data_IF_130989330057
#
_entry.id   IF_130989330057
#
_cell.length_a   1.000
_cell.length_b   1.000
_cell.length_c   1.000
_cell.angle_alpha   90.00
_cell.angle_beta   90.00
_cell.angle_gamma   90.00
#
_symmetry.space_group_name_H-M   'P 1'
#
loop_
_entity.id
_entity.type
_entity.pdbx_description
1 polymer ?
#
# COMPACT_ATOMS: atom_id res chain seq x y z
N UNK A 1 10.61 -0.11 20.38
CA UNK A 1 9.68 1.06 21.32
C UNK A 1 8.72 1.78 20.57
N UNK A 2 7.46 1.00 20.99
CA UNK A 2 6.32 1.66 20.67
C UNK A 2 5.62 3.17 21.23
N UNK A 3 5.65 3.50 20.26
CA UNK A 3 5.36 5.26 20.87
C UNK A 3 3.86 5.56 21.38
N UNK A 4 2.76 4.41 21.40
CA UNK A 4 1.63 4.36 22.07
C UNK A 4 1.02 2.71 22.30
N UNK A 5 0.71 2.71 23.59
CA UNK A 5 0.46 1.23 24.18
C UNK A 5 -1.05 1.21 23.57
N UNK A 6 -0.99 0.20 22.25
CA UNK A 6 -2.21 -0.13 21.89
C UNK A 6 -2.58 -1.35 22.18
N UNK A 7 -3.50 -1.64 23.01
CA UNK A 7 -4.27 -3.35 22.50
C UNK A 7 -5.44 -3.26 21.41
N UNK A 8 -5.46 -4.76 21.14
CA UNK A 8 -6.60 -5.15 19.29
C UNK A 8 -7.95 -5.24 19.85
N UNK A 9 -8.24 -4.66 21.20
CA UNK A 9 -9.44 -5.01 21.17
C UNK A 9 -10.35 -3.37 21.58
N UNK A 10 -9.69 -2.12 21.92
CA UNK A 10 -10.02 -0.97 22.60
C UNK A 10 -10.14 0.47 21.57
N UNK A 11 -9.96 -0.30 19.97
CA UNK A 11 -9.74 0.82 19.42
C UNK A 11 -10.32 1.83 19.08
N UNK A 12 -12.24 2.07 19.23
CA UNK A 12 -12.94 3.05 18.41
C UNK A 12 -13.06 4.60 19.55
N UNK A 13 -12.98 4.28 20.96
CA UNK A 13 -13.33 5.11 21.82
C UNK A 13 -11.54 6.06 21.75
N UNK A 14 -10.92 5.40 21.85
CA UNK A 14 -9.49 6.09 22.39
C UNK A 14 -8.98 7.31 21.05
N UNK A 15 -9.24 6.91 20.47
CA UNK A 15 -8.76 7.69 18.72
C UNK A 15 -9.63 9.42 18.84
N UNK A 16 -11.34 9.27 18.70
CA UNK A 16 -12.00 10.30 19.43
C UNK A 16 -11.62 11.28 20.59
N UNK A 17 -10.43 10.88 21.32
CA UNK A 17 -9.31 11.74 21.95
C UNK A 17 -8.54 12.48 21.04
N UNK A 18 -8.54 12.04 19.90
CA UNK A 18 -7.49 12.80 19.23
C UNK A 18 -8.17 14.09 18.02
N UNK A 19 -7.31 15.10 17.86
CA UNK A 19 -7.68 15.86 16.82
C UNK A 19 -6.30 16.18 15.43
N UNK A 20 -6.48 16.46 14.59
CA UNK A 20 -6.14 17.08 13.37
C UNK A 20 -5.69 18.50 13.47
N UNK A 21 -4.73 19.12 13.78
CA UNK A 21 -4.46 20.57 14.20
C UNK A 21 -3.31 20.60 12.71
N UNK A 22 -4.21 22.40 12.41
CA UNK A 22 -3.19 22.46 11.42
C UNK A 22 -3.04 24.29 11.96
N UNK A 23 -1.59 24.37 11.74
CA UNK A 23 -1.25 25.69 11.95
C UNK A 23 0.13 25.98 10.81
N UNK A 24 -0.54 27.00 10.01
CA UNK A 24 0.58 27.47 9.23
C UNK A 24 0.39 26.28 8.09
N UNK A 25 1.39 26.12 7.13
CA UNK A 25 1.38 24.79 6.40
C UNK A 25 1.60 23.34 7.35
N UNK A 26 1.33 23.75 8.74
CA UNK A 26 1.70 22.36 9.32
C UNK A 26 0.91 21.66 9.63
N UNK A 27 0.67 20.05 9.78
CA UNK A 27 -0.20 19.29 9.92
C UNK A 27 -0.17 18.79 11.32
N UNK A 28 -0.74 18.90 12.28
CA UNK A 28 -0.26 18.01 13.86
C UNK A 28 -1.52 17.39 14.86
N UNK A 29 -0.83 16.34 15.11
CA UNK A 29 -2.24 15.59 15.84
C UNK A 29 -1.60 15.97 17.63
N UNK A 30 -2.53 15.88 17.69
CA UNK A 30 -2.66 16.37 20.09
C UNK A 30 -4.25 15.45 20.38
N UNK A 31 -3.77 15.00 21.64
CA UNK A 31 -4.86 14.58 22.67
C UNK A 31 -5.80 16.07 22.97
N UNK A 32 -7.57 15.42 22.83
CA UNK A 32 -8.20 16.51 23.90
C UNK A 32 -8.69 16.13 25.20
N UNK A 33 -8.68 17.06 26.33
CA UNK A 33 -8.25 18.46 25.54
C UNK A 33 -6.77 18.59 25.13
N UNK A 34 -6.17 19.91 24.76
CA UNK A 34 -5.76 20.49 24.38
C UNK A 34 -4.17 20.19 25.62
N UNK A 35 -4.03 19.39 26.17
CA UNK A 35 -2.79 19.21 26.99
C UNK A 35 -1.62 18.64 26.59
N UNK A 36 -0.40 19.73 26.95
CA UNK A 36 0.80 20.17 26.63
C UNK A 36 1.31 17.89 26.60
N UNK A 37 1.54 17.42 26.26
CA UNK A 37 2.25 16.17 26.50
C UNK A 37 3.07 16.83 27.41
N UNK A 38 3.36 16.16 28.84
CA UNK A 38 4.38 16.62 29.18
C UNK A 38 5.41 15.66 29.53
N UNK A 39 7.03 16.57 29.60
CA UNK A 39 8.27 15.50 29.27
C UNK A 39 7.98 14.11 30.59
N UNK A 40 7.30 13.96 31.04
CA UNK A 40 7.01 12.73 32.15
C UNK A 40 6.14 11.54 31.19
N UNK A 41 5.68 11.98 30.37
CA UNK A 41 4.80 11.32 29.60
C UNK A 41 5.29 10.04 28.55
N UNK A 42 7.00 10.89 28.46
CA UNK A 42 8.03 10.03 27.96
C UNK A 42 9.01 9.45 28.49
N UNK A 43 8.82 8.62 29.32
CA UNK A 43 9.88 7.42 29.80
C UNK A 43 10.54 6.69 28.58
N UNK A 44 11.65 7.74 28.46
CA UNK A 44 13.13 6.59 27.78
C UNK A 44 13.49 6.37 28.77
N UNK A 45 13.86 5.59 29.66
CA UNK A 45 14.87 5.03 30.14
C UNK A 45 16.36 5.62 29.56
N UNK A 46 17.22 6.60 30.32
CA UNK A 46 18.30 7.00 30.47
C UNK A 46 19.18 5.47 30.76
N UNK A 47 20.18 5.17 29.62
CA UNK A 47 21.54 5.23 30.09
C UNK A 47 22.23 6.08 29.55
N UNK A 48 23.43 7.36 30.29
CA UNK A 48 24.49 7.12 30.47
C UNK A 48 25.34 7.33 29.00
N UNK A 49 26.11 8.12 28.51
CA UNK A 49 27.01 8.97 29.23
C UNK A 49 27.41 10.35 28.91
N UNK A 50 27.38 10.97 30.18
CA UNK A 50 28.41 12.20 30.21
C UNK A 50 29.15 12.61 29.65
N UNK A 51 29.81 13.37 29.18
CA UNK A 51 30.96 14.29 29.21
C UNK A 51 30.61 15.56 28.97
N UNK A 52 30.45 16.55 29.65
CA UNK A 52 31.37 18.16 29.24
C UNK A 52 31.13 18.85 28.05
N UNK A 53 30.58 20.02 28.56
CA UNK A 53 31.05 21.47 28.14
C UNK A 53 30.07 22.48 29.13
N UNK A 54 30.46 22.98 29.85
CA UNK A 54 30.98 24.63 30.28
C UNK A 54 29.53 25.35 30.07
N UNK A 55 28.63 25.72 31.11
CA UNK A 55 28.26 27.20 31.28
C UNK A 55 28.69 28.15 30.52
N UNK A 56 28.21 28.87 29.44
CA UNK A 56 28.00 30.21 30.10
C UNK A 56 26.73 31.14 29.91
N UNK A 57 26.59 31.87 30.61
CA UNK A 57 25.23 32.54 30.49
C UNK A 57 24.97 33.59 29.72
N UNK A 58 23.80 33.80 28.90
CA UNK A 58 23.36 34.91 28.50
C UNK A 58 22.09 35.25 28.48
N UNK A 59 21.49 35.87 29.27
CA UNK A 59 20.80 37.08 28.66
C UNK A 59 19.05 36.68 28.34
N UNK A 60 18.09 36.69 29.33
CA UNK A 60 16.79 37.23 28.74
C UNK A 60 16.60 37.83 27.83
N UNK A 61 16.18 37.30 27.11
CA UNK A 61 15.54 38.68 25.69
C UNK A 61 14.18 37.96 25.19
N UNK A 62 13.58 39.25 25.84
CA UNK A 62 11.77 39.41 26.00
C UNK A 62 12.13 39.54 24.36
N UNK A 63 10.78 38.84 24.07
CA UNK A 63 10.40 38.48 22.38
C UNK A 63 9.13 37.54 22.69
N UNK A 64 8.08 38.46 22.71
CA UNK A 64 6.65 38.64 21.91
C UNK A 64 7.05 39.47 20.91
N UNK A 65 6.61 39.07 19.46
CA UNK A 65 4.65 38.35 19.64
C UNK A 65 4.11 37.97 18.70
N UNK A 66 3.91 36.53 19.52
CA UNK A 66 3.12 35.30 18.39
C UNK A 66 1.84 36.03 18.22
N UNK A 67 2.01 36.45 16.96
CA UNK A 67 0.67 36.54 16.01
C UNK A 67 -0.04 35.27 16.22
N UNK A 68 -1.22 35.11 16.57
CA UNK A 68 -2.37 34.33 16.65
C UNK A 68 -2.35 33.81 15.52
N UNK A 69 -1.96 32.88 14.85
CA UNK A 69 -2.03 32.31 14.03
C UNK A 69 -3.29 30.89 13.79
N UNK A 70 -4.55 31.21 12.97
CA UNK A 70 -5.83 30.79 13.27
C UNK A 70 -5.33 29.16 13.38
N UNK A 71 -5.49 28.74 14.79
CA UNK A 71 -4.95 26.93 14.39
C UNK A 71 -6.66 26.55 13.91
N UNK A 72 -6.41 25.85 13.20
CA UNK A 72 -7.63 24.76 12.39
C UNK A 72 -7.99 23.53 12.90
N UNK A 73 -9.11 23.62 13.62
CA UNK A 73 -8.87 21.81 14.31
C UNK A 73 -10.05 21.48 13.72
N UNK A 74 -9.76 19.42 13.61
CA UNK A 74 -10.06 19.17 12.46
C UNK A 74 -10.39 17.46 13.34
N UNK A 75 -11.58 17.09 13.60
CA UNK A 75 -11.90 15.73 13.99
C UNK A 75 -12.05 15.23 13.24
N UNK A 76 -11.25 14.02 14.12
CA UNK A 76 -10.83 12.34 13.08
C UNK A 76 -12.04 11.75 13.60
N UNK A 77 -12.50 11.03 12.43
CA UNK A 77 -13.31 9.92 12.42
C UNK A 77 -12.80 8.83 12.26
N UNK A 78 -13.11 7.67 13.43
CA UNK A 78 -12.67 6.43 13.30
C UNK A 78 -13.16 5.29 12.58
N UNK A 79 -12.66 4.57 11.66
CA UNK A 79 -11.16 4.14 11.64
C UNK A 79 -11.64 2.80 10.61
N UNK A 80 -10.40 2.20 9.54
CA UNK A 80 -10.00 1.29 8.90
C UNK A 80 -9.13 0.51 9.72
N UNK A 81 -9.01 -0.85 10.22
CA UNK A 81 -8.07 -1.18 11.04
C UNK A 81 -7.13 -1.60 9.55
N UNK A 82 -6.01 -1.31 9.51
CA UNK A 82 -4.90 -1.74 8.82
C UNK A 82 -4.33 -3.47 8.43
N UNK A 83 -3.50 -3.93 7.70
CA UNK A 83 -3.43 -4.93 8.14
C UNK A 83 -2.37 -5.05 8.87
N UNK A 84 -1.56 -3.92 8.97
CA UNK A 84 -0.24 -3.54 9.64
C UNK A 84 -0.45 -3.21 10.63
N UNK A 85 -0.28 -4.01 12.13
CA UNK A 85 -0.88 -3.51 13.56
C UNK A 85 0.05 -2.57 14.04
N UNK A 86 1.26 -2.03 13.07
CA UNK A 86 1.81 -1.00 13.70
C UNK A 86 1.27 0.42 12.67
N UNK A 87 0.21 0.42 12.00
CA UNK A 87 -0.08 1.81 11.56
C UNK A 87 -2.10 1.86 11.44
N UNK A 88 -2.06 3.30 11.90
CA UNK A 88 -3.19 3.55 12.47
C UNK A 88 -4.27 4.65 11.17
N UNK A 89 -4.90 4.14 10.69
CA UNK A 89 -5.21 5.31 9.48
C UNK A 89 -7.09 5.89 10.03
N UNK A 90 -7.40 6.94 9.64
CA UNK A 90 -8.49 7.46 10.14
C UNK A 90 -8.96 9.00 8.85
N UNK A 91 -10.03 8.39 8.69
CA UNK A 91 -10.65 10.09 7.69
C UNK A 91 -10.54 11.51 8.69
N UNK A 92 -10.60 12.17 7.53
CA UNK A 92 -10.98 13.68 7.68
C UNK A 92 -11.53 14.44 6.76
N UNK A 93 -12.48 15.14 6.72
CA UNK A 93 -12.51 15.94 5.74
C UNK A 93 -12.01 17.65 6.05
N UNK A 94 -11.40 17.91 4.90
CA UNK A 94 -10.68 19.46 5.08
C UNK A 94 -11.64 19.39 3.67
N UNK A 95 -12.74 21.06 4.44
CA UNK A 95 -13.66 21.78 3.12
C UNK A 95 -13.91 20.42 2.59
N UNK A 96 -13.83 20.70 1.06
CA UNK A 96 -15.12 19.37 0.13
C UNK A 96 -14.44 18.49 0.20
N UNK A 97 -12.87 18.17 0.42
CA UNK A 97 -12.12 17.23 0.18
C UNK A 97 -12.41 15.93 1.45
N UNK A 98 -12.04 14.71 0.81
CA UNK A 98 -12.07 13.41 2.43
C UNK A 98 -10.24 13.26 1.87
N UNK A 99 -9.98 13.32 3.13
CA UNK A 99 -8.45 12.93 3.55
C UNK A 99 -7.98 11.40 4.32
N UNK A 100 -7.19 10.74 3.87
CA UNK A 100 -6.95 9.47 4.95
C UNK A 100 -5.40 9.73 5.81
N UNK A 101 -5.62 10.08 7.07
CA UNK A 101 -4.60 10.36 7.74
C UNK A 101 -4.29 8.32 8.44
N UNK A 102 -2.58 8.72 8.12
CA UNK A 102 -2.17 7.24 8.53
C UNK A 102 -0.69 7.45 9.47
N UNK A 103 -1.03 7.27 10.67
CA UNK A 103 -0.74 7.53 11.81
C UNK A 103 0.51 6.34 12.28
N UNK A 104 1.61 5.98 11.93
CA UNK A 104 2.67 5.29 12.15
C UNK A 104 3.72 4.55 13.46
N UNK A 105 3.38 3.70 14.43
CA UNK A 105 4.45 3.62 15.12
C UNK A 105 5.66 3.70 15.18
N UNK A 106 6.33 3.34 14.01
CA UNK A 106 7.79 2.95 13.77
C UNK A 106 7.95 4.37 12.94
N UNK A 107 9.24 5.34 13.24
CA UNK A 107 9.56 6.48 12.29
C UNK A 107 10.38 6.34 11.08
N UNK A 108 11.27 4.90 11.44
CA UNK A 108 11.96 4.21 9.88
C UNK A 108 11.14 4.38 9.20
N UNK A 109 10.23 3.28 9.06
CA UNK A 109 9.23 2.87 8.44
C UNK A 109 8.01 4.18 7.55
N UNK A 110 7.78 4.85 8.30
CA UNK A 110 7.29 6.29 8.25
C UNK A 110 8.34 7.45 7.36
N UNK A 111 9.08 7.50 7.67
CA UNK A 111 10.31 8.27 6.60
C UNK A 111 10.30 7.50 5.53
N UNK A 112 10.32 6.21 5.34
CA UNK A 112 10.60 5.03 4.02
C UNK A 112 9.33 5.71 3.28
N UNK A 113 7.93 4.92 3.21
CA UNK A 113 6.51 5.27 3.32
C UNK A 113 6.81 6.81 2.67
N UNK A 114 6.89 7.95 3.43
CA UNK A 114 6.62 9.27 2.73
C UNK A 114 7.78 9.31 1.39
N UNK A 115 8.44 9.21 1.85
CA UNK A 115 9.31 9.60 0.66
C UNK A 115 9.69 8.64 -0.76
N UNK A 116 8.91 7.06 -0.66
CA UNK A 116 8.60 6.13 -1.38
C UNK A 116 7.32 6.78 -2.09
N UNK A 117 6.71 7.09 -1.39
CA UNK A 117 4.94 7.65 -2.11
C UNK A 117 5.03 8.78 -2.65
N UNK A 118 5.65 9.47 -2.47
CA UNK A 118 6.03 11.16 -3.06
C UNK A 118 6.81 10.61 -4.21
N UNK A 119 7.76 9.85 -4.23
CA UNK A 119 8.23 9.59 -5.52
C UNK A 119 7.43 8.54 -6.81
N UNK A 120 6.66 7.35 -6.04
CA UNK A 120 6.35 6.88 -6.69
C UNK A 120 4.72 7.70 -7.62
N UNK A 121 4.41 8.54 -6.69
CA UNK A 121 3.22 9.64 -7.15
C UNK A 121 3.49 10.24 -8.36
N UNK A 122 4.71 10.79 -8.13
CA UNK A 122 5.59 11.64 -9.16
C UNK A 122 5.93 11.03 -10.80
N UNK A 123 6.54 9.48 -10.09
CA UNK A 123 6.51 8.95 -11.12
C UNK A 123 5.71 8.34 -12.24
N UNK A 124 4.42 7.95 -11.53
CA UNK A 124 3.32 7.31 -12.23
C UNK A 124 2.80 8.74 -13.01
N UNK A 125 2.26 10.16 -12.19
CA UNK A 125 1.76 11.45 -12.75
C UNK A 125 3.01 11.70 -14.33
N UNK A 126 4.16 11.52 -14.32
CA UNK A 126 5.09 11.77 -15.12
C UNK A 126 4.46 10.80 -16.15
N UNK A 127 4.76 9.37 -16.10
CA UNK A 127 4.08 8.06 -16.69
C UNK A 127 3.13 8.80 -17.63
N UNK A 128 2.07 9.18 -16.96
CA UNK A 128 0.76 9.23 -17.36
C UNK A 128 0.65 10.33 -18.76
N UNK A 129 1.58 11.28 -18.51
CA UNK A 129 1.69 12.65 -19.35
C UNK A 129 2.29 12.07 -20.46
N UNK A 130 3.30 11.52 -20.47
CA UNK A 130 3.76 10.87 -21.61
C UNK A 130 3.42 9.40 -22.41
N UNK A 131 2.58 8.58 -21.53
CA UNK A 131 1.38 7.76 -22.44
C UNK A 131 0.40 8.48 -23.31
N UNK A 132 0.10 9.69 -22.50
CA UNK A 132 -1.42 10.26 -23.23
C UNK A 132 -0.21 11.22 -24.61
N UNK A 133 0.86 12.06 -24.29
CA UNK A 133 1.68 11.98 -25.47
C UNK A 133 2.05 11.28 -26.83
N UNK A 134 2.38 9.85 -26.46
CA UNK A 134 2.31 9.11 -27.25
C UNK A 134 1.34 8.19 -27.63
N UNK A 135 0.20 8.59 -27.70
CA UNK A 135 -1.50 8.25 -28.58
C UNK A 135 -1.64 7.23 -27.79
N UNK A 136 -0.98 6.85 -26.22
CA UNK A 136 -1.51 5.25 -25.46
C UNK A 136 -2.42 5.58 -24.69
N UNK A 137 -3.86 6.08 -24.75
CA UNK A 137 -4.97 6.32 -24.39
C UNK A 137 -5.51 5.60 -23.66
N UNK A 138 -5.60 4.03 -24.02
CA UNK A 138 -6.46 2.64 -23.45
C UNK A 138 -5.58 2.37 -22.41
N UNK A 139 -4.05 2.71 -22.08
CA UNK A 139 -3.59 1.85 -21.19
C UNK A 139 -4.24 1.98 -19.36
N UNK A 140 -4.34 0.99 -18.86
CA UNK A 140 -5.32 0.75 -17.60
C UNK A 140 -4.44 2.07 -16.85
N UNK A 141 -5.34 2.78 -15.57
CA UNK A 141 -4.75 3.72 -15.11
C UNK A 141 -4.76 3.01 -13.49
N UNK A 142 -3.88 2.88 -12.81
CA UNK A 142 -3.79 2.42 -11.46
C UNK A 142 -3.59 3.92 -10.75
N UNK A 143 -4.56 3.67 -9.72
CA UNK A 143 -4.09 4.89 -8.75
C UNK A 143 -3.04 4.97 -7.71
N UNK A 144 -2.76 6.35 -8.00
CA UNK A 144 -1.94 6.29 -6.13
C UNK A 144 -2.08 7.42 -5.54
N UNK A 145 -2.57 7.57 -4.21
CA UNK A 145 -3.33 8.45 -3.97
C UNK A 145 -2.12 9.57 -3.79
N UNK A 146 -2.85 10.46 -3.56
CA UNK A 146 -2.20 11.76 -3.46
C UNK A 146 -1.51 12.26 -2.49
N UNK A 147 -0.18 12.45 -2.08
CA UNK A 147 0.16 12.81 -0.55
C UNK A 147 -0.01 14.16 -0.43
N UNK A 148 -0.32 14.69 0.53
CA UNK A 148 -1.03 15.99 1.00
C UNK A 148 -0.04 16.61 2.11
N UNK A 149 -0.01 15.91 3.18
CA UNK A 149 1.01 16.23 4.47
C UNK A 149 1.96 15.10 4.90
N UNK A 150 2.56 15.58 5.74
CA UNK A 150 3.43 14.94 6.89
C UNK A 150 2.72 15.70 8.07
N UNK A 151 2.31 14.68 8.90
CA UNK A 151 1.94 14.84 10.20
C UNK A 151 2.62 14.80 11.44
N UNK A 152 2.54 15.69 12.80
CA UNK A 152 3.71 15.78 12.87
C UNK A 152 3.13 15.51 14.66
N UNK A 153 3.70 15.57 16.11
CA UNK A 153 3.14 15.73 17.10
C UNK A 153 2.87 16.94 17.90
N UNK A 154 1.94 17.51 18.18
CA UNK A 154 1.75 18.78 18.82
C UNK A 154 2.39 19.35 19.74
N UNK A 155 3.27 20.55 19.83
CA UNK A 155 4.63 20.24 20.62
C UNK A 155 5.94 19.88 20.07
N UNK A 156 5.71 18.78 18.92
CA UNK A 156 6.97 18.88 17.97
C UNK A 156 7.41 19.54 16.84
N UNK A 157 5.75 19.73 16.00
CA UNK A 157 5.51 20.81 14.75
C UNK A 157 6.66 21.92 14.95
N UNK A 158 7.74 21.87 13.49
CA UNK A 158 8.55 23.24 13.87
C UNK A 158 9.37 23.12 14.57
N UNK A 159 9.75 22.12 15.46
CA UNK A 159 10.97 21.61 16.77
C UNK A 159 11.51 20.43 15.68
N UNK A 160 10.83 19.29 15.79
CA UNK A 160 11.38 18.11 15.14
C UNK A 160 10.73 17.72 13.40
N UNK A 161 12.06 17.36 12.59
CA UNK A 161 11.53 16.83 11.68
C UNK A 161 10.78 15.48 11.65
N UNK A 162 10.71 14.66 12.45
CA UNK A 162 10.37 13.49 12.33
C UNK A 162 9.05 13.61 12.27
N UNK A 163 8.21 13.09 11.59
CA UNK A 163 7.26 12.83 11.11
C UNK A 163 6.35 11.30 12.36
N UNK A 164 4.65 11.82 12.34
CA UNK A 164 4.06 10.40 12.97
C UNK A 164 3.27 9.81 12.51
N UNK A 165 3.07 10.97 11.19
CA UNK A 165 2.32 10.24 10.37
C UNK A 165 2.30 11.44 8.55
N UNK A 166 0.90 10.27 7.49
CA UNK A 166 1.18 10.67 6.08
C UNK A 166 0.02 10.99 5.80
N UNK A 167 -0.51 11.69 5.78
CA UNK A 167 -2.09 12.46 5.10
C UNK A 167 -1.91 12.44 3.63
N UNK A 168 -2.94 11.67 2.90
CA UNK A 168 -3.21 11.72 1.41
C UNK A 168 -4.13 11.64 1.52
N UNK A 169 -4.86 11.82 -0.21
CA UNK A 169 -6.59 11.77 -0.43
C UNK A 169 -6.82 10.82 -0.36
N UNK A 170 -8.23 10.05 0.25
CA UNK A 170 -8.43 9.53 0.40
C UNK A 170 -9.25 8.43 -0.90
N UNK A 171 -8.70 7.58 -1.04
CA UNK A 171 -9.07 6.35 -1.61
C UNK A 171 -11.18 6.28 -1.84
N UNK A 172 -11.32 6.75 -3.04
CA UNK A 172 -13.15 6.44 -3.12
C UNK A 172 -13.51 4.90 -2.71
N UNK A 173 -14.38 4.66 -2.17
CA UNK A 173 -14.69 3.37 -1.42
C UNK A 173 -15.65 2.62 -2.80
N UNK A 174 -15.15 1.75 -2.78
CA UNK A 174 -15.97 0.45 -4.30
C UNK A 174 -17.24 0.72 -3.97
N UNK A 175 -18.55 0.90 -4.62
CA UNK A 175 -19.78 1.57 -4.89
C UNK A 175 -20.36 -0.12 -4.43
N UNK A 176 -21.08 0.46 -3.89
CA UNK A 176 -22.28 -0.68 -3.10
C UNK A 176 -22.41 -1.93 -4.06
N UNK A 177 -22.73 -1.22 -5.06
CA UNK A 177 -23.65 -2.53 -6.10
C UNK A 177 -22.53 -3.19 -6.63
N UNK A 178 -20.81 -3.69 -6.47
CA UNK A 178 -19.90 -4.17 -6.60
C UNK A 178 -19.83 -4.73 -5.44
N UNK A 179 -19.71 -4.33 -4.43
CA UNK A 179 -19.20 -4.72 -2.88
C UNK A 179 -20.34 -6.04 -2.60
N UNK A 180 -21.84 -5.97 -2.85
CA UNK A 180 -22.71 -6.36 -2.33
C UNK A 180 -22.80 -7.92 -3.00
N UNK A 181 -22.47 -7.80 -5.01
CA UNK A 181 -22.18 -9.22 -5.23
C UNK A 181 -20.98 -9.81 -4.00
N UNK A 182 -19.68 -9.54 -4.38
CA UNK A 182 -18.66 -9.82 -4.01
C UNK A 182 -19.28 -10.53 -2.33
N UNK A 183 -20.10 -10.24 -1.49
CA UNK A 183 -20.78 -10.64 -0.02
C UNK A 183 -21.95 -11.90 -0.31
N UNK A 184 -21.88 -11.90 -1.37
CA UNK A 184 -23.78 -12.88 -1.75
C UNK A 184 -22.89 -14.19 -2.20
N UNK A 185 -21.92 -13.73 -3.08
CA UNK A 185 -21.32 -14.72 -4.46
C UNK A 185 -20.57 -15.20 -2.88
N UNK A 186 -19.17 -14.92 -2.44
CA UNK A 186 -18.33 -15.46 -1.58
C UNK A 186 -18.19 -15.29 -0.44
N UNK A 187 -19.29 -15.50 0.47
CA UNK A 187 -19.95 -15.38 1.76
C UNK A 187 -20.51 -16.58 2.29
N UNK A 188 -20.58 -17.06 2.82
CA UNK A 188 -21.44 -18.37 3.69
C UNK A 188 -22.68 -17.66 3.92
N UNK A 189 -24.06 -18.27 4.01
CA UNK A 189 -25.18 -17.75 4.02
C UNK A 189 -24.69 -17.27 5.99
N UNK A 190 -24.48 -17.70 6.69
CA UNK A 190 -24.68 -18.06 8.44
C UNK A 190 -23.76 -16.77 8.70
N UNK A 191 -22.77 -16.39 8.17
CA UNK A 191 -21.96 -15.04 8.00
C UNK A 191 -22.77 -13.82 7.12
N UNK A 192 -23.04 -14.27 6.15
CA UNK A 192 -23.90 -13.18 4.77
C UNK A 192 -24.34 -12.42 5.67
N UNK A 193 -25.97 -12.55 6.14
CA UNK A 193 -26.44 -11.93 7.21
C UNK A 193 -25.81 -10.70 7.72
N UNK A 194 -25.03 -11.16 8.73
CA UNK A 194 -23.99 -10.24 9.52
C UNK A 194 -23.42 -9.25 8.88
N UNK A 195 -22.87 -9.99 7.89
CA UNK A 195 -21.83 -8.75 6.77
C UNK A 195 -22.67 -7.65 6.18
N UNK A 196 -24.31 -8.33 5.75
CA UNK A 196 -24.75 -7.15 5.05
C UNK A 196 -25.45 -6.04 5.65
N UNK A 197 -25.74 -6.37 6.53
CA UNK A 197 -26.27 -5.90 7.80
C UNK A 197 -25.27 -4.68 8.64
N UNK A 198 -23.66 -4.80 8.73
CA UNK A 198 -22.63 -3.57 8.97
C UNK A 198 -23.06 -2.11 8.15
N UNK A 199 -23.16 -1.53 8.80
CA UNK A 199 -23.33 -0.09 8.63
C UNK A 199 -21.73 0.48 7.84
N UNK A 200 -20.62 0.05 8.00
CA UNK A 200 -19.58 -0.04 7.44
C UNK A 200 -19.14 -0.75 6.28
N UNK A 201 -20.01 -1.65 5.46
CA UNK A 201 -20.16 -2.34 4.07
C UNK A 201 -19.60 -1.79 2.96
N UNK A 202 -20.27 -0.02 3.10
CA UNK A 202 -20.15 0.98 2.33
C UNK A 202 -18.81 1.29 1.98
N UNK A 203 -18.06 1.64 3.26
CA UNK A 203 -16.10 2.24 2.98
C UNK A 203 -15.50 0.94 2.97
N UNK A 204 -16.09 -0.05 2.49
CA UNK A 204 -15.19 -1.44 1.97
C UNK A 204 -13.89 -0.64 0.93
N UNK A 205 -12.91 -1.63 1.23
CA UNK A 205 -11.95 -1.33 0.00
C UNK A 205 -11.15 -3.06 0.50
N UNK A 206 -11.04 -3.79 -1.13
CA UNK A 206 -10.86 -4.81 -0.81
C UNK A 206 -9.42 -4.77 -1.42
N UNK A 207 -8.94 -5.91 -1.25
CA UNK A 207 -7.13 -5.71 -1.39
C UNK A 207 -7.32 -6.67 -2.37
N UNK A 208 -6.48 -6.55 -3.37
CA UNK A 208 -6.77 -7.14 -4.80
C UNK A 208 -5.67 -8.89 -4.53
N UNK A 209 -6.00 -9.77 -4.48
CA UNK A 209 -4.45 -10.54 -5.14
C UNK A 209 -4.50 -11.57 -6.44
N UNK A 210 -4.26 -11.03 -7.47
CA UNK A 210 -4.04 -11.73 -8.55
C UNK A 210 -3.29 -12.48 -8.56
N UNK A 211 -2.12 -13.28 -7.47
CA UNK A 211 -1.08 -13.88 -8.03
C UNK A 211 -1.82 -14.93 -6.57
N UNK A 212 -2.86 -15.38 -6.94
CA UNK A 212 -3.05 -16.47 -6.13
C UNK A 212 -4.83 -16.86 -5.87
N UNK A 213 -4.93 -17.93 -5.82
CA UNK A 213 -6.50 -18.12 -5.79
C UNK A 213 -6.89 -18.17 -4.19
N UNK A 214 -8.13 -18.21 -4.04
CA UNK A 214 -9.22 -18.51 -2.78
C UNK A 214 -8.76 -19.66 -1.64
N UNK A 215 -8.10 -19.53 -1.04
CA UNK A 215 -8.00 -20.69 0.02
C UNK A 215 -9.14 -21.43 0.12
N UNK A 216 -9.08 -22.61 0.37
CA UNK A 216 -10.06 -23.45 1.37
C UNK A 216 -10.73 -22.93 2.46
N UNK A 217 -11.98 -22.95 2.78
CA UNK A 217 -13.05 -22.14 3.69
C UNK A 217 -12.59 -20.93 3.81
N UNK A 218 -12.33 -19.94 2.83
CA UNK A 218 -12.43 -18.44 2.55
C UNK A 218 -13.61 -18.37 2.67
N UNK A 219 -14.85 -18.85 1.95
CA UNK A 219 -16.36 -18.55 2.60
C UNK A 219 -16.73 -18.36 3.35
N UNK A 220 -15.62 -18.94 4.70
CA UNK A 220 -16.10 -18.80 6.15
C UNK A 220 -15.46 -17.86 6.56
N UNK A 221 -14.73 -17.09 6.36
CA UNK A 221 -14.02 -15.85 6.90
C UNK A 221 -15.06 -14.50 7.30
N UNK A 222 -15.08 -14.00 8.21
CA UNK A 222 -15.89 -13.31 8.60
C UNK A 222 -15.39 -11.59 8.31
N UNK A 223 -13.87 -11.49 8.38
CA UNK A 223 -13.41 -9.88 8.05
C UNK A 223 -13.60 -9.30 7.12
N UNK A 224 -14.78 -8.89 6.17
CA UNK A 224 -14.96 -8.31 5.10
C UNK A 224 -13.97 -7.33 4.70
N UNK A 225 -13.96 -6.26 6.11
CA UNK A 225 -12.99 -5.07 6.19
C UNK A 225 -11.68 -5.47 5.10
N UNK A 226 -11.11 -6.33 6.03
CA UNK A 226 -9.75 -6.81 5.57
C UNK A 226 -9.42 -7.93 4.96
N UNK A 227 -10.78 -8.55 3.97
CA UNK A 227 -10.62 -9.75 3.03
C UNK A 227 -9.74 -9.23 1.71
N UNK A 228 -8.98 -10.35 1.62
CA UNK A 228 -8.34 -10.69 0.38
C UNK A 228 -9.26 -10.29 -0.48
N UNK A 229 -9.26 -10.14 -1.74
CA UNK A 229 -9.89 -10.69 -3.20
C UNK A 229 -9.36 -11.44 -3.89
N UNK A 230 -9.07 -12.92 -3.99
CA UNK A 230 -8.12 -13.79 -5.10
C UNK A 230 -9.05 -13.68 -6.38
N UNK A 231 -7.69 -13.75 -7.13
CA UNK A 231 -7.97 -14.50 -8.71
C UNK A 231 -9.35 -14.15 -9.25
N UNK A 232 -9.78 -15.14 -9.08
CA UNK A 232 -11.19 -16.13 -9.32
C UNK A 232 -12.43 -14.91 -9.14
N UNK A 233 -12.17 -14.96 -7.69
CA UNK A 233 -13.48 -13.75 -7.09
C UNK A 233 -13.27 -12.80 -7.70
N UNK A 234 -12.27 -12.04 -8.46
CA UNK A 234 -12.10 -11.13 -9.01
C UNK A 234 -12.22 -11.10 -11.15
N UNK A 235 -12.07 -12.29 -11.19
CA UNK A 235 -12.70 -12.68 -12.12
C UNK A 235 -14.19 -12.86 -12.44
N UNK A 236 -14.84 -13.44 -11.77
CA UNK A 236 -16.04 -13.27 -11.26
C UNK A 236 -16.96 -12.45 -11.65
N UNK A 237 -16.39 -11.29 -10.45
CA UNK A 237 -17.77 -10.50 -10.49
C UNK A 237 -16.92 -9.03 -11.66
N UNK A 238 -15.54 -9.06 -11.44
CA UNK A 238 -15.55 -7.65 -12.37
C UNK A 238 -15.31 -8.44 -13.98
N UNK A 239 -15.18 -9.60 -14.44
CA UNK A 239 -15.26 -10.27 -15.60
C UNK A 239 -14.30 -10.23 -16.05
N UNK A 240 -13.67 -10.94 -17.12
CA UNK A 240 -12.08 -11.54 -17.66
C UNK A 240 -11.77 -10.10 -18.65
N UNK A 241 -12.30 -9.44 -18.65
CA UNK A 241 -11.80 -7.79 -19.55
C UNK A 241 -11.27 -7.13 -18.22
N UNK A 242 -12.11 -6.54 -17.28
CA UNK A 242 -11.35 -5.84 -16.48
C UNK A 242 -10.30 -6.65 -15.91
N UNK A 243 -10.08 -8.05 -15.42
CA UNK A 243 -8.79 -8.70 -14.73
C UNK A 243 -7.70 -8.35 -15.89
N UNK A 244 -7.94 -8.34 -16.89
CA UNK A 244 -6.90 -8.48 -18.07
C UNK A 244 -6.19 -6.95 -17.88
N UNK A 245 -6.92 -6.05 -18.11
CA UNK A 245 -7.04 -4.53 -17.87
C UNK A 245 -5.95 -4.24 -16.31
N UNK A 246 -6.65 -4.78 -15.70
CA UNK A 246 -6.12 -4.67 -14.08
C UNK A 246 -4.37 -5.19 -14.48
N UNK A 247 -4.52 -6.66 -14.92
CA UNK A 247 -3.00 -7.20 -14.76
C UNK A 247 -2.09 -6.25 -15.54
N UNK A 248 -2.34 -5.63 -17.00
CA UNK A 248 -1.66 -4.59 -17.57
C UNK A 248 -0.85 -3.47 -16.37
N UNK A 249 -2.17 -3.03 -16.04
CA UNK A 249 -1.63 -1.49 -14.99
C UNK A 249 -1.07 -2.18 -14.02
N UNK A 250 -1.03 -3.12 -12.99
CA UNK A 250 0.14 -3.99 -12.34
C UNK A 250 1.45 -4.11 -12.92
N UNK A 251 1.54 -4.54 -13.95
CA UNK A 251 2.80 -4.85 -15.06
C UNK A 251 3.60 -3.39 -15.17
N UNK A 252 2.52 -1.94 -15.44
CA UNK A 252 3.04 -0.61 -15.41
C UNK A 252 3.47 0.01 -13.92
N UNK A 253 3.18 -0.24 -13.19
CA UNK A 253 3.07 -0.17 -11.70
C UNK A 253 4.84 -0.57 -11.71
N UNK A 254 4.86 -2.08 -11.94
CA UNK A 254 5.83 -2.49 -11.82
C UNK A 254 6.76 -1.64 -12.44
N UNK A 255 7.08 -1.85 -13.46
CA UNK A 255 7.64 -1.34 -14.41
C UNK A 255 8.29 0.65 -13.93
N UNK A 256 7.29 1.21 -13.36
CA UNK A 256 7.58 2.32 -12.81
C UNK A 256 8.20 2.20 -11.77
N UNK A 257 7.87 1.03 -10.70
CA UNK A 257 8.97 1.09 -9.26
C UNK A 257 10.33 0.78 -9.69
N UNK A 258 10.48 0.03 -10.68
CA UNK A 258 11.91 -0.48 -11.37
C UNK A 258 12.50 0.36 -12.21
N UNK A 259 12.18 1.16 -13.03
CA UNK A 259 12.79 1.89 -13.85
C UNK A 259 12.98 3.21 -13.58
N UNK A 260 11.16 3.83 -13.37
CA UNK A 260 11.40 5.28 -12.68
C UNK A 260 11.71 5.29 -11.07
N UNK A 261 11.68 5.18 -10.02
CA UNK A 261 11.86 5.19 -8.83
C UNK A 261 12.87 3.90 -8.08
N UNK A 262 13.31 3.12 -9.29
CA UNK A 262 14.53 2.37 -8.43
C UNK A 262 14.00 1.65 -7.47
N UNK A 263 12.79 1.14 -6.93
CA UNK A 263 12.48 0.34 -6.15
C UNK A 263 12.13 -1.17 -6.41
N UNK A 264 12.04 -2.02 -5.64
CA UNK A 264 12.10 -3.64 -5.81
C UNK A 264 10.43 -3.62 -5.51
N UNK A 265 9.96 -2.95 -5.39
CA UNK A 265 7.80 -3.62 -5.15
C UNK A 265 7.85 -4.09 -4.22
N UNK A 266 8.97 -4.57 -3.31
CA UNK A 266 8.19 -5.32 -1.98
C UNK A 266 7.24 -4.35 -1.54
N UNK A 267 6.31 -5.27 -0.35
CA UNK A 267 5.43 -4.85 0.30
C UNK A 267 3.87 -4.01 0.11
N UNK A 268 4.03 -3.47 -1.45
CA UNK A 268 3.10 -2.64 -2.70
C UNK A 268 1.99 -3.47 -2.17
N UNK A 269 0.83 -3.20 -2.06
CA UNK A 269 -0.48 -3.56 -2.16
C UNK A 269 -1.51 -3.33 -3.36
N UNK A 270 -2.16 -3.53 -3.92
CA UNK A 270 -3.51 -3.17 -4.61
C UNK A 270 -4.96 -3.23 -3.84
N UNK A 271 -5.51 -1.77 -3.71
CA UNK A 271 -6.77 -1.81 -3.19
C UNK A 271 -7.94 -1.40 -4.52
N UNK A 272 -8.99 -1.99 -4.34
CA UNK A 272 -10.07 -1.97 -5.25
C UNK A 272 -10.88 -0.45 -4.81
N UNK A 273 -10.80 0.46 -5.53
CA UNK A 273 -12.21 1.20 -5.22
C UNK A 273 -12.35 1.52 -6.24
N UNK A 274 -13.15 3.04 -6.16
CA UNK A 274 -13.80 3.37 -7.56
C UNK A 274 -12.92 4.70 -8.25
N UNK A 275 -12.92 4.79 -9.17
CA UNK A 275 -13.01 6.22 -9.88
C UNK A 275 -13.72 7.29 -10.36
N UNK A 276 -13.11 7.89 -11.05
CA UNK A 276 -14.15 9.12 -11.35
C UNK A 276 -15.88 9.28 -11.44
N UNK A 277 -16.14 7.86 -12.02
CA UNK A 277 -17.44 7.59 -12.68
C UNK A 277 -18.31 6.93 -11.91
N UNK A 278 -17.76 6.16 -10.43
CA UNK A 278 -17.95 4.87 -10.14
C UNK A 278 -17.48 3.54 -10.06
N UNK A 279 -16.33 3.55 -11.58
CA UNK A 279 -15.92 2.67 -12.14
C UNK A 279 -14.79 2.00 -11.13
N UNK A 280 -14.79 0.58 -11.04
CA UNK A 280 -13.35 -0.12 -10.36
C UNK A 280 -12.38 0.23 -10.82
N UNK A 281 -11.11 0.32 -10.24
CA UNK A 281 -9.75 0.54 -10.44
C UNK A 281 -9.23 0.16 -9.12
N UNK A 282 -8.04 -0.27 -9.68
CA UNK A 282 -7.00 -0.56 -8.61
C UNK A 282 -6.26 0.99 -8.38
N UNK A 283 -5.71 0.94 -7.02
CA UNK A 283 -5.36 1.75 -6.24
C UNK A 283 -3.87 1.11 -5.52
N UNK A 284 -2.27 1.60 -5.65
CA UNK A 284 -1.49 1.06 -5.05
C UNK A 284 -1.14 2.07 -3.96
N UNK A 285 -0.83 1.04 -2.77
CA UNK A 285 -0.50 1.79 -0.96
C UNK A 285 0.79 0.47 -0.86
N UNK A 286 1.25 1.06 0.38
CA UNK A 286 1.83 0.37 1.43
C UNK A 286 3.47 0.64 0.44
N UNK A 287 3.99 1.85 0.40
CA UNK A 287 4.98 1.97 -0.09
C UNK A 287 6.60 1.87 1.01
N UNK A 288 6.10 1.46 2.26
CA UNK A 288 7.20 1.95 3.36
C UNK A 288 7.97 0.54 3.06
N UNK A 289 7.55 -0.93 2.51
CA UNK A 289 8.77 -1.86 2.10
C UNK A 289 9.64 -1.93 0.95
N UNK A 290 9.20 -0.90 0.28
CA UNK A 290 9.95 -0.59 -0.99
C UNK A 290 11.39 -1.07 -0.57
N UNK A 291 12.36 -1.50 -0.96
CA UNK A 291 13.90 -1.02 -0.74
C UNK A 291 14.53 -0.64 -1.96
N UNK A 292 15.21 0.75 -1.96
CA UNK A 292 16.18 1.07 -2.98
C UNK A 292 16.41 -0.28 -3.49
N UNK A 293 16.76 -0.20 -5.05
CA UNK A 293 17.12 -0.73 -6.11
C UNK A 293 18.69 -0.35 -6.91
N UNK A 294 19.99 -0.71 -6.29
CA UNK A 294 20.66 -0.19 -7.59
C UNK A 294 20.36 -0.40 -9.01
N UNK A 295 21.30 0.52 -9.49
CA UNK A 295 21.60 0.09 -11.32
C UNK A 295 22.26 -1.37 -11.53
N UNK A 296 21.04 -2.44 -12.37
CA UNK A 296 20.70 -3.44 -12.00
C UNK A 296 20.44 -4.58 -11.13
N UNK A 297 20.30 -3.58 -9.98
CA UNK A 297 19.49 -4.21 -8.81
C UNK A 297 18.65 -5.43 -9.16
N UNK A 298 17.85 -5.14 -10.63
CA UNK A 298 16.81 -6.22 -10.66
C UNK A 298 17.20 -7.73 -11.30
N UNK A 299 18.45 -7.52 -11.22
CA UNK A 299 18.73 -9.05 -11.18
C UNK A 299 18.95 -9.77 -10.03
N UNK A 300 18.84 -9.21 -9.21
CA UNK A 300 18.79 -9.41 -7.41
C UNK A 300 18.23 -10.70 -7.16
N UNK A 301 18.67 -11.56 -6.75
CA UNK A 301 17.15 -12.95 -6.20
C UNK A 301 16.51 -11.81 -4.81
N UNK A 302 16.95 -10.98 -4.35
CA UNK A 302 16.04 -10.34 -3.51
C UNK A 302 15.02 -9.86 -4.17
N UNK A 303 15.22 -8.87 -5.16
CA UNK A 303 14.38 -8.34 -5.96
C UNK A 303 13.12 -9.34 -6.97
N UNK A 304 13.57 -10.30 -7.00
CA UNK A 304 13.11 -11.58 -7.91
C UNK A 304 12.26 -12.15 -6.34
N UNK A 305 12.48 -12.18 -5.44
CA UNK A 305 11.90 -12.62 -4.21
C UNK A 305 10.90 -12.00 -3.83
N UNK A 306 10.91 -10.64 -3.46
CA UNK A 306 10.24 -9.18 -3.47
C UNK A 306 8.56 -9.46 -3.77
N UNK A 307 9.27 -9.92 -5.29
CA UNK A 307 7.56 -10.05 -6.27
C UNK A 307 7.02 -11.36 -6.07
N UNK A 308 8.02 -12.27 -6.17
CA UNK A 308 7.29 -13.83 -6.20
C UNK A 308 6.90 -13.76 -4.55
N UNK A 309 6.97 -13.61 -3.72
CA UNK A 309 6.40 -13.69 -2.43
C UNK A 309 5.52 -12.87 -2.44
N UNK A 310 5.16 -11.62 -2.68
CA UNK A 310 3.95 -10.98 -2.65
C UNK A 310 2.68 -11.60 -3.45
N UNK A 311 1.83 -11.78 -3.03
CA UNK A 311 0.74 -12.30 -3.27
C UNK A 311 -0.32 -11.51 -4.63
N UNK A 312 -0.06 -9.72 -3.93
CA UNK A 312 -0.55 -8.82 -5.10
C UNK A 312 -0.45 -9.16 -6.42
N UNK A 313 0.94 -9.49 -6.98
CA UNK A 313 1.44 -9.76 -7.90
C UNK A 313 0.81 -10.80 -8.92
N UNK A 314 0.34 -10.66 -10.32
CA UNK A 314 0.05 -11.44 -11.70
C UNK A 314 1.02 -12.26 -11.05
N UNK A 315 0.55 -13.60 -11.62
CA UNK A 315 1.73 -14.86 -11.39
C UNK A 315 1.23 -15.86 -12.87
N UNK A 316 2.62 -16.89 -13.34
CA UNK A 316 2.68 -17.55 -14.32
C UNK A 316 1.15 -18.78 -14.36
N UNK A 317 0.73 -19.40 -14.85
CA UNK A 317 -0.06 -20.17 -14.46
C UNK A 317 0.40 -21.47 -13.52
N UNK A 318 1.85 -21.86 -14.16
CA UNK A 318 2.70 -22.48 -13.53
C UNK A 318 3.23 -22.55 -11.89
N UNK A 319 2.85 -21.13 -11.65
CA UNK A 319 3.50 -20.91 -10.20
C UNK A 319 2.85 -21.79 -9.52
N UNK A 320 3.23 -22.12 -7.95
CA UNK A 320 2.80 -22.39 -6.20
C UNK A 320 2.08 -21.63 -6.40
N UNK A 321 0.41 -22.13 -5.63
CA UNK A 321 -0.94 -21.57 -5.36
C UNK A 321 -1.71 -21.24 -5.97
N UNK A 322 -1.71 -21.61 -7.29
CA UNK A 322 -2.90 -21.98 -7.86
C UNK A 322 -3.39 -23.69 -7.84
N UNK A 323 -3.96 -23.77 -6.76
CA UNK A 323 -3.94 -25.54 -6.84
C UNK A 323 -5.47 -25.91 -7.30
N UNK A 324 -5.52 -27.40 -7.93
CA UNK A 324 -4.43 -28.25 -7.95
C UNK A 324 -3.44 -28.04 -9.39
N UNK A 325 -4.10 -27.91 -10.67
CA UNK A 325 -3.57 -28.27 -12.08
C UNK A 325 -3.39 -26.36 -12.46
N UNK A 326 -3.21 -25.59 -11.96
CA UNK A 326 -3.02 -24.38 -12.14
C UNK A 326 -4.42 -23.84 -12.69
N UNK A 327 -4.70 -23.28 -14.18
CA UNK A 327 -5.53 -23.06 -15.10
C UNK A 327 -5.44 -24.26 -16.72
N UNK A 328 -5.50 -25.09 -16.35
CA UNK A 328 -4.70 -26.33 -17.97
C UNK A 328 -5.68 -25.85 -18.95
N UNK A 329 -6.90 -25.36 -18.92
CA UNK A 329 -7.70 -25.02 -19.84
C UNK A 329 -7.62 -23.92 -20.40
N UNK A 330 -6.78 -22.82 -19.65
CA UNK A 330 -6.92 -20.94 -19.90
C UNK A 330 -8.38 -21.01 -19.37
N UNK A 331 -9.23 -21.61 -18.78
CA UNK A 331 -10.69 -21.24 -18.43
C UNK A 331 -10.71 -20.01 -17.41
N UNK A 332 -10.11 -19.70 -16.63
CA UNK A 332 -9.77 -19.01 -15.62
C UNK A 332 -9.00 -17.72 -16.25
N UNK A 333 -8.43 -17.94 -17.20
CA UNK A 333 -7.78 -16.83 -18.15
C UNK A 333 -6.17 -16.27 -17.02
N UNK A 334 -5.64 -17.15 -15.92
CA UNK A 334 -4.54 -16.98 -15.63
C UNK A 334 -3.31 -16.80 -16.47
N UNK A 335 -3.21 -17.74 -17.34
CA UNK A 335 -2.08 -17.37 -18.36
C UNK A 335 -2.53 -16.08 -19.30
N UNK A 336 -3.49 -16.00 -19.59
CA UNK A 336 -3.39 -14.59 -20.25
C UNK A 336 -3.44 -13.11 -19.36
N UNK A 337 -3.92 -13.39 -17.62
CA UNK A 337 -3.31 -11.94 -17.49
C UNK A 337 -2.07 -12.28 -17.05
N UNK A 338 -1.31 -13.19 -16.57
CA UNK A 338 0.29 -13.17 -16.56
C UNK A 338 0.81 -12.49 -18.05
N UNK A 339 0.12 -12.66 -18.96
CA UNK A 339 1.04 -12.43 -20.53
C UNK A 339 0.71 -10.86 -20.55
N UNK A 340 -0.31 -10.48 -19.92
CA UNK A 340 -0.97 -9.05 -20.13
C UNK A 340 -0.12 -8.14 -19.26
N UNK A 341 0.13 -8.51 -17.90
CA UNK A 341 0.95 -8.36 -16.57
C UNK A 341 2.63 -7.84 -17.76
N UNK A 342 3.07 -9.36 -17.99
CA UNK A 342 4.48 -9.08 -18.85
C UNK A 342 4.29 -7.62 -20.13
N UNK A 343 3.45 -7.89 -20.95
CA UNK A 343 3.46 -7.14 -21.64
C UNK A 343 3.36 -5.31 -21.23
N UNK A 344 2.38 -5.23 -20.22
CA UNK A 344 2.49 -3.97 -19.48
C UNK A 344 3.69 -3.05 -19.07
N UNK A 345 4.20 -4.45 -18.28
CA UNK A 345 5.52 -4.22 -17.76
C UNK A 345 6.80 -3.71 -18.71
N UNK A 346 6.45 -4.98 -19.88
CA UNK A 346 8.22 -4.53 -20.98
C UNK A 346 7.64 -3.11 -21.88
N UNK A 347 6.25 -3.03 -22.28
CA UNK A 347 6.14 -1.66 -22.51
C UNK A 347 6.39 -0.46 -21.98
N UNK A 348 6.28 -0.53 -20.93
CA UNK A 348 6.10 0.67 -20.00
C UNK A 348 7.83 0.84 -19.45
N UNK A 349 8.50 -0.31 -18.89
CA UNK A 349 9.66 -0.46 -18.49
C UNK A 349 11.06 0.43 -19.98
N UNK A 350 10.47 -0.30 -21.45
CA UNK A 350 11.07 0.46 -22.51
C UNK A 350 10.89 1.74 -22.83
N UNK A 351 9.44 2.42 -22.82
CA UNK A 351 9.62 3.66 -22.57
C UNK A 351 9.75 4.46 -21.88
N UNK A 352 9.88 3.95 -20.37
CA UNK A 352 10.52 5.07 -19.18
C UNK A 352 12.08 5.27 -19.64
N UNK A 353 12.64 3.76 -20.15
CA UNK A 353 14.06 3.71 -20.05
C UNK A 353 14.64 4.44 -21.60
N UNK A 354 13.86 4.46 -22.64
CA UNK A 354 13.85 5.85 -23.47
C UNK A 354 13.73 7.20 -23.18
N UNK A 355 12.94 7.35 -22.61
CA UNK A 355 12.55 8.63 -22.31
C UNK A 355 13.61 9.38 -21.44
N UNK A 356 14.14 8.30 -20.27
CA UNK A 356 15.51 8.99 -19.61
C UNK A 356 16.63 8.69 -19.97
N UNK A 357 16.78 8.56 -21.70
CA UNK A 357 18.41 8.36 -22.53
C UNK A 357 18.81 7.03 -21.83
N UNK A 358 18.28 5.88 -21.37
CA UNK A 358 19.07 4.41 -20.72
C UNK A 358 19.16 3.52 -21.69
N UNK A 359 19.19 3.73 -23.13
CA UNK A 359 19.18 3.31 -24.20
C UNK A 359 20.06 1.53 -23.82
N UNK A 360 21.45 1.84 -23.32
CA UNK A 360 21.89 0.11 -22.76
C UNK A 360 21.28 -0.45 -21.51
N UNK A 361 19.94 -0.34 -21.79
CA UNK A 361 19.22 -0.71 -20.17
C UNK A 361 18.10 -1.19 -21.43
N UNK A 362 17.53 -0.84 -22.48
CA UNK A 362 16.32 -1.08 -22.90
C UNK A 362 15.95 -2.00 -23.05
N UNK A 363 16.31 -3.31 -22.85
CA UNK A 363 16.47 -5.40 -22.84
C UNK A 363 15.95 -5.40 -21.54
N UNK A 364 16.59 -4.53 -20.82
CA UNK A 364 16.59 -5.10 -19.33
C UNK A 364 15.00 -5.42 -18.63
N UNK A 365 14.19 -5.01 -19.15
CA UNK A 365 12.80 -5.34 -18.82
C UNK A 365 12.52 -6.79 -19.35
N UNK A 366 12.88 -7.00 -20.06
CA UNK A 366 12.77 -8.37 -20.96
C UNK A 366 13.16 -9.40 -20.32
N UNK A 367 14.46 -8.87 -19.79
CA UNK A 367 15.75 -9.79 -18.94
C UNK A 367 15.05 -10.19 -17.76
N UNK A 368 14.37 -9.18 -17.22
CA UNK A 368 13.66 -8.94 -16.27
C UNK A 368 12.69 -10.50 -16.05
N UNK A 369 11.64 -10.12 -16.86
CA UNK A 369 11.00 -11.20 -17.21
C UNK A 369 11.57 -12.47 -17.29
N UNK A 370 12.34 -13.11 -17.84
CA UNK A 370 12.46 -14.04 -18.15
C UNK A 370 13.59 -15.23 -17.16
N UNK A 371 14.23 -14.27 -16.18
CA UNK A 371 14.38 -14.49 -14.95
C UNK A 371 13.70 -14.56 -13.80
N UNK A 372 12.57 -13.94 -14.21
CA UNK A 372 11.35 -13.97 -13.35
C UNK A 372 10.26 -15.81 -13.44
N UNK A 373 10.48 -15.87 -14.55
CA UNK A 373 9.70 -16.89 -15.13
C UNK A 373 10.67 -18.10 -14.95
N UNK A 374 11.71 -17.97 -15.39
CA UNK A 374 13.09 -19.38 -14.75
C UNK A 374 12.93 -19.83 -12.95
N UNK A 375 12.90 -18.42 -12.39
CA UNK A 375 12.58 -18.55 -10.90
C UNK A 375 11.53 -19.32 -10.39
N UNK A 376 10.23 -18.99 -11.26
CA UNK A 376 8.88 -19.74 -10.67
C UNK A 376 9.15 -21.19 -11.12
N UNK A 377 9.61 -21.10 -12.78
CA UNK A 377 9.94 -22.95 -12.81
C UNK A 377 10.87 -23.44 -12.12
N UNK A 378 12.33 -23.16 -11.16
CA UNK A 378 12.70 -23.42 -10.29
C UNK A 378 11.88 -23.72 -9.24
N UNK A 379 10.85 -23.17 -8.48
CA UNK A 379 10.02 -23.15 -7.21
C UNK A 379 9.26 -24.55 -7.44
N UNK A 380 8.93 -24.69 -8.76
CA UNK A 380 7.90 -26.01 -9.12
C UNK A 380 8.62 -26.91 -9.20
N UNK A 381 9.60 -27.18 -9.69
CA UNK A 381 10.76 -28.21 -9.66
C UNK A 381 11.49 -29.09 -7.86
N UNK A 382 11.07 -27.89 -7.52
CA UNK A 382 11.53 -28.13 -6.00
C UNK A 382 10.50 -28.73 -4.89
N UNK A 383 9.38 -28.44 -5.42
CA UNK A 383 8.06 -29.14 -5.10
C UNK A 383 8.13 -30.53 -4.61
N UNK A 384 8.39 -30.79 -5.83
CA UNK A 384 8.21 -32.66 -6.25
C UNK A 384 8.93 -33.15 -5.71
N UNK A 385 10.41 -32.65 -5.37
CA UNK A 385 11.06 -33.72 -4.36
C UNK A 385 11.11 -33.87 -3.34
N UNK A 386 10.48 -32.88 -2.27
CA UNK A 386 9.84 -33.25 -1.10
C UNK A 386 8.53 -34.28 -0.44
N UNK A 387 7.78 -34.59 -2.36
CA UNK A 387 7.05 -35.56 -2.15
C UNK A 387 7.39 -36.96 -2.25
N UNK A 388 8.63 -37.09 -2.78
CA UNK A 388 8.79 -38.58 -3.11
C UNK A 388 10.03 -39.02 -1.94
N UNK A 389 10.05 -38.26 -0.32
CA UNK A 389 11.35 -38.98 0.29
C UNK A 389 10.22 -39.26 1.54
N UNK A 390 8.99 -40.07 1.76
CA UNK A 390 8.04 -40.05 3.00
C UNK A 390 7.69 -41.28 2.20
N UNK A 391 8.42 -42.41 2.05
CA UNK A 391 8.12 -43.69 1.90
C UNK A 391 8.81 -44.67 2.11
N UNK A 392 9.71 -44.57 2.99
CA UNK A 392 9.77 -46.38 3.44
C UNK A 392 10.75 -46.11 4.78
N UNK A 393 9.77 -46.67 5.75
CA UNK A 393 10.75 -47.26 6.76
C UNK A 393 8.88 -47.78 7.79
N UNK A 394 8.93 -49.71 6.83
CA UNK A 394 8.51 -50.27 7.62
C UNK A 394 9.79 -50.66 8.41
#
# INVERSE_FOLDING_TARGET
>A
MTIFPWRRQQKTKELQKYVLGKRGDTYYISAKPAEPVRRSDICILREAECNNSTNKHSRAVNRTPESESEETEHTLSSFWVTYRPAVHPTQTKIKYKAYTVSLYENSRFLKAEVRNHMKVYTAVQALWLQFKAAGWTRCPRVGVPRPAARIFARGRAGITDVPIGLMTRTIPALNPQHCMPLVKAFLDLTIRRRVMNNPWISEVRLRARMGEMSPPNDHLNPQLLFRPVYFNQLRLEAGKRAVLRWAVGMGVMLATFHWSCGLDGEGVNFVLGCWKNSKPCLWATDFGDCKPMKPKGWKSRQCLSAIMNNPTWPRPAFAPNFIPDGDPNGAMGIGRAWKNFVEGYKQAGRIILYKQNRLSEIESPRRFVDKLESSWRRRQGGSDVESLSGSSNS
#
